data_IF_098234034103
#
_entry.id   IF_098234034103
#
_cell.length_a   1.000
_cell.length_b   1.000
_cell.length_c   1.000
_cell.angle_alpha   90.00
_cell.angle_beta   90.00
_cell.angle_gamma   90.00
#
_symmetry.space_group_name_H-M   'P 1'
#
loop_
_entity.id
_entity.type
_entity.pdbx_description
1 polymer ?
#
# COMPACT_ATOMS: atom_id res chain seq x y z
N UNK A 1 12.83 1.17 75.75
CA UNK A 1 12.86 0.74 74.08
C UNK A 1 11.78 -0.11 73.85
N UNK A 2 11.80 0.48 72.35
CA UNK A 2 10.32 -0.69 71.45
C UNK A 2 8.70 -0.04 70.81
N UNK A 3 8.50 0.70 70.54
CA UNK A 3 7.62 1.24 70.26
C UNK A 3 6.57 0.32 69.72
N UNK A 4 5.04 0.79 69.06
CA UNK A 4 4.00 -0.29 68.88
C UNK A 4 4.53 0.05 67.12
N UNK A 5 4.41 -0.74 66.76
CA UNK A 5 4.51 -0.58 64.75
C UNK A 5 3.10 -0.80 64.36
N UNK A 6 2.88 0.36 63.78
CA UNK A 6 2.13 0.99 62.92
C UNK A 6 1.97 0.55 61.68
N UNK A 7 1.03 -1.02 61.42
CA UNK A 7 1.10 -1.38 59.97
C UNK A 7 0.48 -0.51 58.95
N UNK A 8 1.01 0.55 58.32
CA UNK A 8 0.89 1.29 57.55
C UNK A 8 -0.03 0.23 56.07
N UNK A 9 -1.03 0.19 55.60
CA UNK A 9 -1.56 -0.94 54.47
C UNK A 9 -1.08 0.84 53.49
N UNK A 10 -0.05 0.87 52.89
CA UNK A 10 -0.01 0.97 51.37
C UNK A 10 -0.99 1.14 50.69
N UNK A 11 -2.65 1.15 50.53
CA UNK A 11 -3.17 0.56 49.55
C UNK A 11 -1.95 1.97 48.24
N UNK A 12 -1.49 0.79 47.47
CA UNK A 12 -1.04 1.14 46.37
C UNK A 12 -2.02 1.64 45.22
N UNK A 13 -2.42 2.69 45.10
CA UNK A 13 -3.15 3.54 44.01
C UNK A 13 -3.07 3.05 42.80
N UNK A 14 -3.77 2.41 42.50
CA UNK A 14 -3.50 2.03 41.37
C UNK A 14 -3.38 3.31 39.97
N UNK A 15 -2.36 3.48 39.69
CA UNK A 15 -2.40 4.10 38.81
C UNK A 15 -2.69 4.00 37.45
N UNK A 16 -3.75 4.32 36.63
CA UNK A 16 -4.66 4.03 35.61
C UNK A 16 -3.28 3.97 34.77
N UNK A 17 -3.10 3.28 33.77
CA UNK A 17 -2.40 3.81 32.64
C UNK A 17 -3.20 4.58 32.33
N UNK A 18 -2.35 5.82 31.39
CA UNK A 18 -2.87 7.41 31.19
C UNK A 18 -3.09 6.86 29.47
N UNK A 19 -4.69 7.27 29.69
CA UNK A 19 -4.58 7.10 28.33
C UNK A 19 -4.11 8.27 27.45
N UNK A 20 -2.99 7.78 26.43
CA UNK A 20 -1.93 8.70 25.79
C UNK A 20 -2.34 9.68 25.13
N UNK A 21 -1.34 10.72 25.81
CA UNK A 21 -1.46 12.40 25.01
C UNK A 21 -2.17 12.15 23.87
N UNK A 22 -1.39 12.04 23.16
CA UNK A 22 -2.26 11.46 21.51
C UNK A 22 -3.42 11.18 21.51
N UNK A 23 -4.26 10.69 22.16
CA UNK A 23 -5.51 10.35 22.26
C UNK A 23 -6.40 11.85 22.63
N UNK A 24 -6.25 12.96 22.84
CA UNK A 24 -6.54 14.05 23.65
C UNK A 24 -6.40 14.96 22.35
N UNK A 25 -7.54 15.70 21.76
CA UNK A 25 -7.52 16.16 20.03
C UNK A 25 -6.68 17.29 20.36
N UNK A 26 -6.59 17.89 21.03
CA UNK A 26 -6.42 19.31 21.71
C UNK A 26 -4.75 19.09 22.37
N UNK A 27 -4.12 17.82 22.30
CA UNK A 27 -2.48 17.21 23.01
C UNK A 27 -2.24 16.92 21.66
N UNK A 28 -2.54 16.26 21.04
CA UNK A 28 -1.44 15.58 19.92
C UNK A 28 -1.13 16.49 18.77
N UNK A 29 -0.29 16.04 17.95
CA UNK A 29 0.64 16.72 16.97
C UNK A 29 -0.27 17.28 15.72
N UNK A 30 -0.74 16.63 15.32
CA UNK A 30 -1.59 16.34 14.32
C UNK A 30 -2.72 17.71 14.08
N UNK A 31 -3.58 17.85 15.22
CA UNK A 31 -4.41 19.11 15.23
C UNK A 31 -3.62 20.14 15.81
N UNK A 32 -2.38 20.45 15.90
CA UNK A 32 -1.64 21.47 16.28
C UNK A 32 -0.84 21.71 14.82
N UNK A 33 -0.93 21.17 13.76
CA UNK A 33 -0.26 21.17 12.36
C UNK A 33 -1.48 21.43 11.03
N UNK A 34 -2.23 20.49 11.45
CA UNK A 34 -3.48 21.04 10.31
C UNK A 34 -4.65 21.34 10.94
N UNK A 35 -5.07 22.08 10.07
CA UNK A 35 -6.91 21.94 10.69
C UNK A 35 -7.85 20.75 10.37
N UNK A 36 -9.08 20.68 11.24
CA UNK A 36 -9.99 19.58 11.18
C UNK A 36 -10.01 18.75 10.12
N UNK A 37 -10.43 20.12 9.27
CA UNK A 37 -10.91 20.17 7.42
C UNK A 37 -9.69 19.36 6.81
N UNK A 38 -8.34 19.76 7.10
CA UNK A 38 -7.74 19.30 6.18
C UNK A 38 -7.65 17.81 6.66
N UNK A 39 -7.74 17.55 7.70
CA UNK A 39 -7.51 15.88 8.03
C UNK A 39 -9.03 14.96 8.06
N UNK A 40 -9.71 15.56 8.02
CA UNK A 40 -10.92 15.09 7.66
C UNK A 40 -11.21 14.55 5.97
N UNK A 41 -11.08 15.81 5.22
CA UNK A 41 -10.63 16.00 3.57
C UNK A 41 -9.50 14.49 3.19
N UNK A 42 -8.15 14.46 4.01
CA UNK A 42 -7.14 13.27 3.86
C UNK A 42 -8.41 11.80 3.69
N UNK A 43 -9.19 11.81 4.28
CA UNK A 43 -9.96 10.63 4.25
C UNK A 43 -11.17 10.77 3.22
N UNK A 44 -10.46 10.34 1.83
CA UNK A 44 -11.44 9.55 1.24
C UNK A 44 -12.64 9.26 0.96
N UNK A 45 -11.91 7.97 2.34
CA UNK A 45 -13.03 7.23 2.24
C UNK A 45 -12.28 6.19 4.04
N UNK A 46 -13.10 6.64 4.84
CA UNK A 46 -12.41 6.29 6.38
C UNK A 46 -12.46 4.60 6.71
N UNK A 47 -13.52 3.75 6.37
CA UNK A 47 -13.54 2.49 6.30
C UNK A 47 -14.19 2.24 8.00
N UNK A 48 -14.74 1.22 7.95
CA UNK A 48 -15.03 0.75 9.58
C UNK A 48 -13.99 0.82 10.37
N UNK A 49 -12.76 0.63 9.56
CA UNK A 49 -11.39 0.40 10.87
C UNK A 49 -10.95 -1.36 10.80
N UNK A 50 -12.26 -2.08 11.09
CA UNK A 50 -12.01 -3.25 11.85
C UNK A 50 -10.94 -4.35 11.55
N UNK A 51 -10.29 -4.83 11.02
CA UNK A 51 -9.24 -5.30 10.38
C UNK A 51 -8.05 -4.62 10.95
N UNK A 52 -7.48 -3.30 10.87
CA UNK A 52 -6.43 -2.37 11.58
C UNK A 52 -6.64 -2.51 13.04
N UNK A 53 -8.31 -2.49 13.71
CA UNK A 53 -8.24 -2.82 14.80
C UNK A 53 -7.85 -4.02 15.56
N UNK A 54 -8.15 -5.48 14.44
CA UNK A 54 -7.65 -6.58 14.95
C UNK A 54 -5.63 -6.13 15.26
N UNK A 55 -5.36 -5.63 14.34
CA UNK A 55 -3.78 -5.61 14.67
C UNK A 55 -3.23 -4.34 15.44
N UNK A 56 -4.00 -3.44 15.73
CA UNK A 56 -3.82 -3.18 17.94
C UNK A 56 -4.41 -3.74 18.69
N UNK A 57 -4.96 -4.16 18.54
CA UNK A 57 -5.34 -5.90 19.19
C UNK A 57 -4.30 -7.21 19.26
N UNK A 58 -3.47 -7.04 18.45
CA UNK A 58 -2.43 -7.99 18.07
C UNK A 58 -1.36 -7.16 19.16
N UNK A 59 -1.41 -6.18 18.59
CA UNK A 59 0.19 -5.36 19.24
C UNK A 59 0.02 -5.04 20.94
N UNK A 60 -1.01 -4.72 21.38
CA UNK A 60 -1.54 -4.72 22.72
C UNK A 60 -1.20 -5.66 23.50
N UNK A 61 -1.25 -7.29 22.75
CA UNK A 61 -0.91 -8.63 23.51
C UNK A 61 0.73 -8.56 23.14
N UNK A 62 1.05 -7.61 22.92
CA UNK A 62 3.14 -7.61 22.90
C UNK A 62 3.42 -8.72 21.73
N UNK A 63 3.11 -8.61 20.62
CA UNK A 63 2.99 -9.77 19.32
C UNK A 63 3.32 -8.73 18.25
N UNK A 64 4.59 -9.07 17.91
CA UNK A 64 5.03 -8.09 16.81
C UNK A 64 4.44 -7.96 15.54
N UNK A 65 4.47 -6.53 15.31
CA UNK A 65 3.43 -6.11 13.36
C UNK A 65 4.46 -6.65 12.58
N UNK A 66 4.39 -6.85 11.50
CA UNK A 66 4.72 -6.83 10.14
C UNK A 66 4.18 -5.88 9.02
N UNK A 67 4.77 -4.96 8.68
CA UNK A 67 4.08 -4.07 7.50
C UNK A 67 4.64 -4.58 6.04
N UNK A 68 3.79 -4.20 5.46
CA UNK A 68 4.23 -4.52 3.57
C UNK A 68 3.66 -3.46 3.13
N UNK A 69 5.29 -3.00 1.78
CA UNK A 69 4.53 -1.26 1.03
C UNK A 69 4.30 -1.57 -0.23
N UNK A 70 3.09 -2.15 -1.17
CA UNK A 70 3.11 -2.19 -1.98
C UNK A 70 2.86 -0.46 -3.19
N UNK A 71 3.52 -0.79 -3.95
CA UNK A 71 3.39 0.62 -4.36
C UNK A 71 4.85 1.50 -5.80
N UNK A 72 4.63 2.29 -6.48
CA UNK A 72 4.71 2.78 -7.46
C UNK A 72 6.33 3.56 -7.12
N UNK A 73 6.68 4.40 -8.13
CA UNK A 73 7.53 5.34 -7.92
C UNK A 73 7.92 6.78 -6.58
N UNK A 74 6.55 6.90 -6.42
CA UNK A 74 6.86 7.48 -5.21
C UNK A 74 6.70 6.98 -4.31
N UNK A 75 6.07 5.54 -3.90
CA UNK A 75 6.64 4.94 -2.42
C UNK A 75 7.90 4.59 -2.87
N UNK A 76 8.61 4.33 -3.99
CA UNK A 76 10.43 3.99 -3.53
C UNK A 76 10.98 5.36 -3.24
N UNK A 77 10.33 6.26 -3.39
CA UNK A 77 10.86 7.65 -2.48
C UNK A 77 11.61 8.66 -3.57
N UNK A 78 11.23 8.56 -5.11
CA UNK A 78 11.40 9.35 -5.74
C UNK A 78 11.34 10.70 -5.50
N UNK A 79 12.24 11.58 -5.76
CA UNK A 79 12.37 13.07 -5.17
C UNK A 79 12.26 13.23 -3.62
N UNK A 80 12.21 12.00 -3.19
CA UNK A 80 12.69 12.28 -1.18
C UNK A 80 13.88 12.33 -1.03
N UNK A 81 14.65 14.17 -1.00
CA UNK A 81 15.87 14.43 -0.38
C UNK A 81 15.97 14.77 0.80
N UNK A 82 17.26 13.85 1.33
CA UNK A 82 17.63 14.22 2.46
C UNK A 82 16.19 13.69 3.91
N UNK A 83 15.55 12.81 3.73
CA UNK A 83 14.62 12.61 4.66
C UNK A 83 13.80 11.03 4.37
N UNK A 84 13.31 10.73 5.47
CA UNK A 84 12.24 9.25 5.26
C UNK A 84 11.28 9.37 4.45
N UNK A 85 10.84 8.32 3.49
CA UNK A 85 9.81 7.74 2.68
C UNK A 85 8.28 7.75 3.87
N UNK A 86 7.33 8.00 3.02
CA UNK A 86 6.03 7.63 4.18
C UNK A 86 5.66 6.93 4.64
N UNK A 87 5.84 5.75 4.23
CA UNK A 87 5.94 4.63 4.86
C UNK A 87 6.98 4.46 5.89
N UNK A 88 8.48 4.72 5.98
CA UNK A 88 9.34 4.90 6.92
C UNK A 88 8.58 5.82 8.17
N UNK A 89 8.10 6.79 7.77
CA UNK A 89 7.50 7.95 8.35
C UNK A 89 6.21 6.71 10.01
N UNK A 90 5.59 6.30 8.93
CA UNK A 90 4.51 5.88 9.45
C UNK A 90 4.96 4.57 10.24
N UNK A 91 6.34 3.92 9.59
CA UNK A 91 6.82 2.71 10.47
C UNK A 91 7.90 3.08 11.72
N UNK A 92 8.14 4.61 11.61
CA UNK A 92 8.54 5.35 12.76
C UNK A 92 7.47 5.37 13.65
N UNK A 93 6.34 6.34 13.35
CA UNK A 93 5.21 6.13 14.55
C UNK A 93 4.49 5.41 15.08
N UNK A 94 4.70 4.54 14.42
CA UNK A 94 4.47 2.78 15.34
C UNK A 94 5.29 2.40 16.04
N UNK A 95 6.80 2.11 15.52
CA UNK A 95 7.70 2.17 16.85
C UNK A 95 7.91 2.78 18.02
N UNK A 96 7.74 4.28 17.99
CA UNK A 96 8.23 5.00 18.57
C UNK A 96 6.84 5.88 19.57
N UNK A 97 5.71 5.35 19.06
CA UNK A 97 4.65 6.34 19.23
C UNK A 97 3.69 5.22 19.81
N UNK A 98 3.31 4.60 19.17
CA UNK A 98 1.71 3.69 18.82
C UNK A 98 2.35 2.07 19.85
N UNK A 99 3.15 1.57 19.24
CA UNK A 99 3.46 0.23 19.72
C UNK A 99 5.08 -0.12 19.48
N UNK A 100 5.84 -0.06 20.64
CA UNK A 100 7.08 -0.12 20.37
C UNK A 100 7.76 -1.55 20.81
N UNK A 101 8.03 -2.58 19.45
CA UNK A 101 8.08 -3.61 19.93
C UNK A 101 9.67 -3.69 18.90
N UNK A 102 10.81 -4.68 19.43
CA UNK A 102 11.83 -4.86 18.65
C UNK A 102 11.84 -5.85 17.51
N UNK A 103 10.78 -6.55 17.41
CA UNK A 103 10.74 -7.58 16.43
C UNK A 103 9.67 -6.89 15.35
N UNK A 104 9.28 -5.87 15.40
CA UNK A 104 8.13 -4.70 14.66
C UNK A 104 8.99 -5.20 12.88
N UNK A 105 8.57 -5.27 12.05
CA UNK A 105 8.95 -4.90 10.39
C UNK A 105 8.42 -4.36 9.46
N UNK A 106 9.39 -3.26 9.00
CA UNK A 106 8.73 -2.90 7.69
C UNK A 106 9.34 -3.33 6.08
N UNK A 107 8.48 -3.93 5.29
CA UNK A 107 9.25 -4.83 3.78
C UNK A 107 9.00 -3.59 2.80
N UNK A 108 10.05 -3.11 2.04
CA UNK A 108 8.92 -1.78 1.17
C UNK A 108 9.62 -3.10 -0.75
N UNK A 109 8.21 -3.21 -0.68
CA UNK A 109 8.03 -4.11 -1.91
C UNK A 109 7.87 -3.28 -2.76
N UNK A 110 8.01 -2.03 -2.69
CA UNK A 110 7.83 -1.02 -4.36
C UNK A 110 8.57 -0.94 -5.25
N UNK A 111 8.05 -1.17 -6.48
CA UNK A 111 8.35 -1.08 -7.37
C UNK A 111 8.15 0.26 -8.39
N UNK A 112 9.01 0.66 -8.82
CA UNK A 112 9.22 2.04 -9.96
C UNK A 112 8.18 1.86 -11.21
N UNK A 113 7.15 2.74 -11.34
CA UNK A 113 6.64 2.57 -12.92
C UNK A 113 5.95 1.49 -12.87
N UNK A 114 5.23 1.01 -11.94
CA UNK A 114 4.17 -0.50 -11.77
C UNK A 114 3.14 -0.07 -11.34
N UNK A 115 1.98 -0.36 -11.90
CA UNK A 115 0.57 -0.61 -11.32
C UNK A 115 0.02 -1.54 -10.85
N UNK A 116 -1.48 -1.72 -10.35
CA UNK A 116 -2.27 -2.93 -9.99
C UNK A 116 -2.68 -4.16 -10.95
N UNK A 117 -2.21 -3.75 -12.62
CA UNK A 117 -1.69 -4.92 -13.52
C UNK A 117 -0.39 -5.79 -12.82
N UNK A 118 0.63 -5.45 -12.31
CA UNK A 118 1.87 -5.77 -12.10
C UNK A 118 0.99 -6.91 -11.04
N UNK A 119 1.06 -6.03 -9.75
CA UNK A 119 0.93 -6.43 -8.12
C UNK A 119 0.04 -7.57 -8.34
N UNK A 120 -1.35 -7.04 -9.28
CA UNK A 120 -2.50 -8.43 -9.23
C UNK A 120 -1.57 -9.79 -9.08
N UNK A 121 -0.80 -10.01 -10.13
CA UNK A 121 0.04 -11.28 -10.78
C UNK A 121 1.05 -11.41 -9.64
N UNK A 122 2.17 -10.11 -9.01
CA UNK A 122 3.18 -10.37 -8.73
C UNK A 122 3.36 -9.91 -7.26
N UNK A 123 2.80 -9.16 -6.46
CA UNK A 123 2.55 -9.06 -5.16
C UNK A 123 3.56 -10.27 -3.73
N UNK A 124 3.35 -11.70 -4.32
CA UNK A 124 3.77 -12.75 -3.28
C UNK A 124 5.02 -12.67 -3.53
N UNK A 125 5.78 -12.07 -4.55
CA UNK A 125 7.37 -11.69 -4.87
C UNK A 125 8.04 -10.30 -4.23
N UNK A 126 7.36 -9.87 -3.48
CA UNK A 126 7.28 -8.29 -3.38
C UNK A 126 7.00 -8.23 -1.47
N UNK A 127 6.16 -8.90 -0.73
CA UNK A 127 6.39 -8.74 0.09
C UNK A 127 5.37 -9.92 1.07
N UNK A 128 5.84 -10.42 2.31
CA UNK A 128 5.70 -12.00 2.65
C UNK A 128 4.42 -11.85 2.48
N UNK A 129 3.74 -13.61 3.10
CA UNK A 129 2.03 -13.86 3.12
C UNK A 129 1.91 -13.29 4.59
N UNK A 130 2.90 -13.16 5.44
CA UNK A 130 2.35 -12.93 7.07
C UNK A 130 2.71 -11.61 7.48
N UNK A 131 2.21 -10.74 6.06
CA UNK A 131 1.72 -9.19 6.93
C UNK A 131 0.71 -8.91 7.85
N UNK A 132 0.57 -7.97 8.62
CA UNK A 132 -0.36 -7.38 9.10
C UNK A 132 -0.99 -6.83 8.86
N UNK A 133 0.17 -5.46 8.47
CA UNK A 133 -0.37 -4.45 7.60
C UNK A 133 0.04 -3.66 6.60
N UNK A 134 -0.80 -4.06 5.36
CA UNK A 134 -0.28 -3.37 3.83
C UNK A 134 -0.65 -2.32 3.66
N UNK A 135 0.20 -0.99 3.32
CA UNK A 135 0.52 0.18 2.70
C UNK A 135 0.29 -0.14 1.06
N UNK A 136 -0.86 0.38 0.68
CA UNK A 136 -0.91 0.16 -0.83
C UNK A 136 -0.71 1.39 -1.56
N UNK A 137 -0.12 2.22 -2.30
CA UNK A 137 -0.19 3.32 -3.31
C UNK A 137 0.17 3.09 -4.20
N UNK A 138 -0.89 3.53 -5.44
CA UNK A 138 -0.82 2.62 -6.72
C UNK A 138 -1.40 4.19 -7.80
N UNK A 139 -1.79 5.28 -7.44
CA UNK A 139 -2.87 5.99 -7.40
C UNK A 139 -2.76 7.05 -8.62
N UNK A 140 -1.12 7.37 -9.19
CA UNK A 140 -0.85 7.99 -10.27
C UNK A 140 0.00 6.85 -11.24
N UNK A 141 -0.03 5.49 -11.08
CA UNK A 141 0.12 4.36 -11.80
C UNK A 141 -0.91 4.24 -12.69
N UNK A 142 -2.17 3.73 -11.82
CA UNK A 142 -3.07 3.12 -12.09
C UNK A 142 -4.23 4.02 -13.27
N UNK A 143 -4.67 3.89 -14.24
CA UNK A 143 -5.68 4.10 -15.17
C UNK A 143 -6.83 4.46 -14.50
N UNK A 144 -7.68 5.20 -14.99
CA UNK A 144 -9.50 5.23 -14.17
C UNK A 144 -10.29 3.77 -14.92
N UNK A 145 -10.15 3.41 -16.28
CA UNK A 145 -10.32 2.47 -16.51
C UNK A 145 -9.89 1.48 -16.75
N UNK A 146 -8.48 0.96 -16.87
CA UNK A 146 -7.97 -0.13 -17.79
C UNK A 146 -7.59 -0.69 -16.20
N UNK A 147 -7.61 -0.18 -14.68
CA UNK A 147 -7.01 -1.11 -14.20
C UNK A 147 -7.35 -1.29 -12.77
N UNK A 148 -9.30 -1.05 -12.84
CA UNK A 148 -9.75 -1.70 -12.15
C UNK A 148 -10.06 -2.65 -11.53
N UNK A 149 -10.51 -3.61 -12.01
CA UNK A 149 -10.32 -5.03 -12.52
C UNK A 149 -9.15 -5.47 -12.12
N UNK A 150 -7.71 -5.06 -11.76
CA UNK A 150 -6.31 -5.57 -11.57
C UNK A 150 -6.43 -5.07 -10.42
N UNK A 151 -6.73 -4.05 -9.73
CA UNK A 151 -6.96 -2.97 -8.47
C UNK A 151 -7.75 -3.81 -7.81
N UNK A 152 -9.06 -4.62 -7.88
CA UNK A 152 -10.01 -4.85 -7.15
C UNK A 152 -8.75 -6.32 -7.18
N UNK A 153 -8.49 -7.44 -7.66
CA UNK A 153 -7.93 -8.32 -7.84
C UNK A 153 -6.80 -8.50 -6.83
N UNK A 154 -6.23 -7.56 -6.90
CA UNK A 154 -5.14 -6.89 -5.80
C UNK A 154 -5.60 -6.64 -4.62
N UNK A 155 -6.09 -6.08 -4.13
CA UNK A 155 -7.41 -5.95 -2.90
C UNK A 155 -7.32 -7.41 -2.15
N UNK A 156 -8.61 -7.46 -3.43
CA UNK A 156 -8.87 -9.42 -2.60
C UNK A 156 -8.25 -10.19 -2.24
N UNK A 157 -6.69 -10.44 -3.01
CA UNK A 157 -5.85 -11.19 -2.56
C UNK A 157 -4.87 -11.08 -1.35
N UNK A 158 -4.61 -9.71 -1.22
CA UNK A 158 -4.00 -8.79 -0.02
C UNK A 158 -5.00 -9.26 1.00
N UNK A 159 -6.36 -9.25 1.18
CA UNK A 159 -7.03 -9.24 2.19
C UNK A 159 -7.26 -10.70 2.78
N UNK A 160 -6.94 -11.89 1.59
CA UNK A 160 -6.88 -13.27 1.55
C UNK A 160 -5.62 -13.97 2.40
N UNK A 161 -5.00 -13.25 2.66
CA UNK A 161 -3.59 -13.18 3.29
C UNK A 161 -3.77 -14.03 4.22
N UNK A 162 -3.18 -15.04 5.09
CA UNK A 162 -2.67 -15.50 6.48
C UNK A 162 -3.40 -14.86 7.37
N UNK A 163 -2.62 -13.97 7.64
CA UNK A 163 -2.62 -12.17 8.67
C UNK A 163 -3.82 -11.82 8.66
N UNK A 164 -4.95 -12.18 7.87
CA UNK A 164 -6.02 -11.08 7.41
C UNK A 164 -5.46 -9.96 7.25
N UNK A 165 -4.22 -9.33 6.64
CA UNK A 165 -4.33 -8.09 7.30
C UNK A 165 -4.99 -6.57 6.70
N UNK A 166 -4.93 -5.50 7.72
CA UNK A 166 -5.12 -4.12 7.34
C UNK A 166 -4.65 -3.59 6.29
N UNK A 167 -5.53 -4.17 5.08
CA UNK A 167 -4.80 -2.87 3.71
C UNK A 167 -5.30 -1.52 3.99
N UNK A 168 -4.62 -0.40 3.68
CA UNK A 168 -4.54 0.90 3.74
C UNK A 168 -3.97 1.31 2.08
N UNK A 169 -5.17 2.20 1.73
CA UNK A 169 -4.80 2.55 0.54
C UNK A 169 -4.48 4.09 0.93
N UNK A 170 -3.01 4.24 0.27
CA UNK A 170 -2.61 5.73 0.14
C UNK A 170 -2.71 6.18 -0.60
N UNK A 171 -3.29 7.29 -0.90
CA UNK A 171 -3.13 7.70 -2.43
C UNK A 171 -2.54 9.15 -2.70
N UNK A 172 -1.62 9.24 -3.65
CA UNK A 172 -1.32 10.59 -4.29
C UNK A 172 -2.14 11.06 -5.14
N UNK A 173 -1.55 11.84 -5.83
CA UNK A 173 -1.68 12.75 -7.39
C UNK A 173 -0.64 13.21 -7.60
N UNK A 174 -0.56 13.68 -9.25
CA UNK A 174 0.16 14.46 -10.18
C UNK A 174 -0.45 15.07 -10.92
N UNK A 175 0.79 16.63 -10.88
CA UNK A 175 -0.07 17.49 -11.64
C UNK A 175 0.44 17.46 -13.62
N UNK A 176 0.92 16.06 -14.11
CA UNK A 176 1.36 16.31 -15.20
C UNK A 176 1.99 14.24 -15.58
N UNK A 177 0.17 14.34 -16.38
CA UNK A 177 -0.10 12.99 -17.21
C UNK A 177 -0.17 13.54 -18.73
N UNK A 178 -0.50 13.11 -19.71
CA UNK A 178 -1.20 13.04 -21.27
C UNK A 178 -2.51 13.37 -21.21
N UNK A 179 -3.32 12.89 -20.06
CA UNK A 179 -4.56 12.62 -19.51
C UNK A 179 -5.15 13.90 -18.66
N UNK A 180 -4.05 14.90 -18.17
CA UNK A 180 -4.59 15.75 -17.20
C UNK A 180 -3.93 15.20 -15.46
N UNK A 181 -4.51 15.64 -14.78
CA UNK A 181 -4.32 15.41 -13.07
C UNK A 181 -4.12 13.76 -13.41
N UNK A 182 -2.97 13.50 -12.49
CA UNK A 182 -2.63 11.61 -12.09
C UNK A 182 -3.75 11.49 -11.12
N UNK A 183 -4.84 11.36 -11.36
CA UNK A 183 -5.87 11.01 -10.10
C UNK A 183 -6.19 9.59 -9.23
N UNK A 184 -5.62 9.07 -10.43
CA UNK A 184 -6.28 7.14 -9.72
C UNK A 184 -6.21 6.44 -8.21
N UNK A 185 -6.58 7.39 -7.55
CA UNK A 185 -7.05 7.57 -6.47
C UNK A 185 -8.78 7.76 -6.63
N UNK A 186 -9.53 8.09 -7.38
CA UNK A 186 -11.12 8.56 -7.76
C UNK A 186 -11.37 6.52 -8.43
N UNK A 187 -10.82 6.09 -9.19
CA UNK A 187 -10.79 4.28 -9.40
C UNK A 187 -10.73 3.87 -8.01
N UNK A 188 -9.71 3.71 -6.99
CA UNK A 188 -9.68 2.85 -5.99
C UNK A 188 -10.92 3.11 -5.09
N UNK A 189 -11.56 4.44 -4.91
CA UNK A 189 -12.56 4.49 -4.41
C UNK A 189 -13.39 3.24 -4.37
N UNK A 190 -14.43 2.87 -5.46
CA UNK A 190 -15.24 1.99 -5.63
C UNK A 190 -14.97 0.19 -5.08
N UNK A 191 -13.66 0.03 -4.89
CA UNK A 191 -13.14 -1.09 -4.57
C UNK A 191 -13.09 -0.83 -3.33
N UNK A 192 -12.81 0.36 -2.51
CA UNK A 192 -12.16 0.81 -1.57
C UNK A 192 -13.74 0.38 -0.20
N UNK A 193 -14.57 1.12 -0.84
CA UNK A 193 -15.82 1.03 -0.28
C UNK A 193 -16.59 -0.45 0.00
N UNK A 194 -16.76 -1.21 -1.56
CA UNK A 194 -17.00 -2.93 -1.17
C UNK A 194 -16.13 -3.11 -0.54
N UNK A 195 -14.77 -3.23 -0.49
CA UNK A 195 -14.11 -4.22 0.60
C UNK A 195 -13.96 -3.46 1.56
N UNK A 196 -13.90 -2.20 2.16
CA UNK A 196 -14.29 -1.49 3.80
C UNK A 196 -12.48 -1.70 3.88
N UNK A 197 -11.88 -1.03 3.20
CA UNK A 197 -10.50 -0.43 3.58
C UNK A 197 -10.18 0.64 3.00
N UNK A 198 -9.69 2.08 4.34
CA UNK A 198 -9.34 2.97 3.97
C UNK A 198 -8.85 3.77 2.77
N UNK A 199 -9.33 5.06 2.85
CA UNK A 199 -8.20 5.52 1.27
C UNK A 199 -7.64 7.04 1.96
N UNK A 200 -6.66 7.07 2.32
CA UNK A 200 -6.27 8.17 2.95
C UNK A 200 -5.59 8.81 1.30
N UNK A 201 -6.25 10.03 1.14
CA UNK A 201 -5.59 10.97 0.08
C UNK A 201 -4.94 11.93 0.49
N UNK A 202 -4.27 12.75 -0.59
CA UNK A 202 -3.28 13.91 -0.50
C UNK A 202 -4.03 15.12 -1.53
N UNK A 203 -4.61 14.36 -2.81
CA UNK A 203 -5.80 15.18 -3.44
C UNK A 203 -6.46 16.19 -2.87
N UNK A 204 -8.13 15.60 -2.22
CA UNK A 204 -8.75 16.19 -1.41
C UNK A 204 -8.22 17.91 -0.42
N UNK A 205 -7.58 17.23 0.46
CA UNK A 205 -7.17 18.18 1.05
C UNK A 205 -5.78 19.23 0.73
N UNK A 206 -5.25 19.30 -0.63
CA UNK A 206 -3.94 19.73 -1.35
C UNK A 206 -4.91 20.46 -2.53
N UNK A 207 -5.17 19.79 -3.70
CA UNK A 207 -5.36 20.31 -4.57
C UNK A 207 -6.07 21.54 -4.70
N UNK A 208 -7.19 21.74 -3.83
CA UNK A 208 -7.72 23.04 -3.92
C UNK A 208 -6.75 24.36 -3.37
N UNK A 209 -6.26 23.96 -2.90
CA UNK A 209 -4.89 25.10 -2.40
C UNK A 209 -3.69 25.56 -3.56
N UNK A 210 -3.39 24.38 -3.89
CA UNK A 210 -2.57 24.47 -5.65
C UNK A 210 -3.65 24.78 -6.95
N UNK A 211 -4.53 24.63 -6.94
CA UNK A 211 -5.55 25.38 -7.54
C UNK A 211 -5.59 27.05 -7.41
N UNK A 212 -5.76 26.96 -6.18
CA UNK A 212 -6.28 28.54 -5.85
C UNK A 212 -4.59 29.17 -6.02
N UNK A 213 -3.19 28.48 -5.85
CA UNK A 213 -2.28 29.26 -5.58
C UNK A 213 -1.25 28.72 -6.40
N UNK A 214 -1.13 27.88 -7.27
CA UNK A 214 -0.24 27.53 -8.72
C UNK A 214 1.21 27.51 -7.70
N UNK A 215 1.94 28.66 -7.78
CA UNK A 215 3.30 28.69 -7.01
C UNK A 215 3.56 27.88 -6.06
N UNK A 216 2.34 27.20 -5.17
CA UNK A 216 2.53 26.22 -4.55
C UNK A 216 2.81 24.62 -4.99
N UNK A 217 3.30 24.55 -6.35
CA UNK A 217 3.70 23.24 -6.86
C UNK A 217 4.84 23.42 -6.89
N UNK A 218 5.94 24.35 -6.48
CA UNK A 218 7.53 24.22 -6.04
C UNK A 218 7.45 23.12 -4.58
N UNK A 219 6.64 23.51 -3.84
CA UNK A 219 6.73 23.03 -2.33
C UNK A 219 6.47 21.27 -2.01
N UNK A 220 5.88 21.29 -3.36
CA UNK A 220 5.14 19.77 -2.91
C UNK A 220 6.21 18.95 -4.39
N UNK A 221 6.16 19.45 -5.22
CA UNK A 221 7.02 19.04 -6.20
C UNK A 221 8.43 18.90 -6.23
N UNK A 222 8.85 20.02 -6.26
CA UNK A 222 10.45 20.63 -6.39
C UNK A 222 11.16 19.88 -5.52
N UNK A 223 12.24 19.73 -6.47
CA UNK A 223 13.53 18.82 -6.12
C UNK A 223 14.63 19.47 -6.41
N UNK A 224 16.18 18.71 -6.00
CA UNK A 224 17.33 19.29 -6.85
C UNK A 224 18.21 19.65 -8.19
N UNK A 225 17.01 19.03 -8.98
CA UNK A 225 16.78 19.01 -10.38
C UNK A 225 15.99 20.14 -11.09
N UNK A 226 14.72 20.21 -10.60
CA UNK A 226 13.99 21.87 -11.00
C UNK A 226 12.96 20.82 -10.56
N UNK A 227 11.83 20.52 -11.50
CA UNK A 227 10.18 20.43 -11.22
C UNK A 227 9.83 19.14 -11.40
N UNK A 228 9.16 18.31 -11.34
CA UNK A 228 8.32 17.31 -11.35
C UNK A 228 7.55 17.19 -11.17
N UNK A 229 6.32 17.27 -11.73
CA UNK A 229 5.07 17.03 -11.25
C UNK A 229 4.26 15.77 -11.09
N UNK A 230 5.24 14.90 -11.22
CA UNK A 230 4.57 13.65 -11.38
C UNK A 230 4.91 12.40 -10.05
N UNK A 231 6.25 13.08 -9.67
CA UNK A 231 6.17 12.48 -7.74
C UNK A 231 6.78 13.77 -7.00
N UNK A 232 5.94 13.95 -5.79
CA UNK A 232 6.12 14.46 -4.30
C UNK A 232 7.22 13.96 -4.00
N UNK A 233 7.81 15.03 -3.27
CA UNK A 233 9.09 15.58 -2.46
C UNK A 233 8.67 15.15 -1.07
N UNK A 234 9.80 14.85 -0.57
CA UNK A 234 9.82 14.93 0.67
C UNK A 234 8.63 15.48 1.68
N UNK A 235 8.61 16.99 1.48
CA UNK A 235 7.13 17.55 2.09
C UNK A 235 5.90 16.30 1.98
N UNK A 236 5.41 16.05 0.50
CA UNK A 236 4.29 15.37 0.32
C UNK A 236 4.55 14.26 1.19
N UNK A 237 5.73 13.49 1.25
CA UNK A 237 5.88 12.30 1.79
C UNK A 237 5.38 12.17 3.31
N UNK A 238 5.57 13.32 3.54
CA UNK A 238 5.47 13.57 5.38
C UNK A 238 3.93 14.54 5.52
N UNK A 239 3.40 14.55 4.58
CA UNK A 239 2.15 14.86 4.59
C UNK A 239 1.17 13.49 4.78
N UNK A 240 1.27 12.72 3.54
CA UNK A 240 1.16 11.81 3.64
C UNK A 240 1.06 10.45 5.00
N UNK A 241 2.24 10.41 5.48
CA UNK A 241 2.31 9.83 6.63
C UNK A 241 1.43 10.76 7.99
N UNK A 242 1.50 11.91 7.84
CA UNK A 242 1.08 12.55 8.70
C UNK A 242 -0.51 11.88 9.10
N UNK A 243 -1.06 12.54 7.75
CA UNK A 243 -2.50 11.79 7.23
C UNK A 243 -3.12 10.59 7.66
N UNK A 244 -2.08 9.58 6.97
CA UNK A 244 -2.21 8.16 7.51
C UNK A 244 -2.44 7.83 8.59
N UNK A 245 -1.07 8.55 9.69
CA UNK A 245 -0.94 8.23 10.87
C UNK A 245 -1.97 8.98 11.81
N UNK A 246 -2.46 10.04 11.70
CA UNK A 246 -3.60 10.46 12.19
C UNK A 246 -5.30 9.69 12.26
N UNK A 247 -5.11 8.63 11.08
CA UNK A 247 -6.13 7.89 10.93
C UNK A 247 -5.96 6.42 11.73
N UNK A 248 -4.87 6.59 11.50
CA UNK A 248 -4.20 5.35 12.55
C UNK A 248 -4.73 5.29 14.34
N UNK A 249 -4.42 6.86 14.23
CA UNK A 249 -4.20 7.14 16.04
C UNK A 249 -5.46 7.47 16.12
N UNK A 250 -6.71 7.51 15.94
CA UNK A 250 -8.20 7.44 15.70
C UNK A 250 -8.79 5.93 16.09
N UNK A 251 -7.98 4.93 15.33
CA UNK A 251 -8.29 3.57 15.39
C UNK A 251 -7.67 2.93 16.82
N UNK A 252 -6.32 3.31 16.58
CA UNK A 252 -5.86 3.22 18.19
C UNK A 252 -6.39 3.55 19.33
N UNK A 253 -6.89 4.85 19.54
CA UNK A 253 -7.72 5.74 20.47
C UNK A 253 -9.32 5.17 20.55
N UNK A 254 -9.37 4.83 19.65
CA UNK A 254 -10.92 3.51 19.90
C UNK A 254 -10.84 2.37 20.51
N UNK A 255 -9.63 1.79 20.06
CA UNK A 255 -9.74 0.65 21.22
C UNK A 255 -9.00 0.64 22.60
N UNK A 256 -7.79 1.85 22.55
CA UNK A 256 -7.79 1.70 23.45
C UNK A 256 -8.79 1.84 24.37
N UNK A 257 -9.94 3.46 24.58
CA UNK A 257 -10.96 3.51 25.32
C UNK A 257 -12.11 2.80 25.49
N UNK A 258 -11.88 1.43 24.58
CA UNK A 258 -13.11 0.06 24.55
C UNK A 258 -12.20 -0.26 25.76
N UNK A 259 -11.11 -1.11 25.76
CA UNK A 259 -10.04 -1.82 26.50
C UNK A 259 -10.61 -1.19 28.05
N UNK A 260 -10.26 0.38 27.66
CA UNK A 260 -10.35 0.76 29.12
C UNK A 260 -11.44 0.97 29.68
N UNK A 261 -13.12 0.92 29.60
CA UNK A 261 -14.19 0.47 29.55
C UNK A 261 -14.56 -0.81 30.06
N UNK A 262 -14.24 -1.64 28.94
CA UNK A 262 -14.19 -3.06 29.11
C UNK A 262 -13.79 -3.63 30.57
N UNK A 263 -12.18 -2.95 31.10
CA UNK A 263 -11.75 -3.27 31.76
C UNK A 263 -12.32 -2.69 33.22
N UNK A 264 -12.57 -1.30 33.31
CA UNK A 264 -14.06 -1.11 34.49
C UNK A 264 -14.77 -1.62 34.55
N UNK A 265 -15.83 -2.01 33.82
CA UNK A 265 -16.92 -2.68 34.23
C UNK A 265 -17.06 -4.26 34.06
N UNK A 266 -15.72 -5.06 33.83
CA UNK A 266 -15.88 -6.10 33.72
C UNK A 266 -14.56 -7.11 34.80
N UNK A 267 -13.90 -6.30 35.22
CA UNK A 267 -12.75 -6.75 35.58
C UNK A 267 -11.74 -7.44 35.05
N UNK A 268 -10.37 -7.73 35.50
CA UNK A 268 -9.06 -8.25 34.29
C UNK A 268 -9.66 -10.06 34.14
N UNK A 269 -10.80 -10.23 33.73
CA UNK A 269 -11.25 -11.17 32.90
C UNK A 269 -10.85 -11.21 31.50
N UNK A 270 -9.90 -12.02 31.12
CA UNK A 270 -9.47 -12.19 29.55
C UNK A 270 -11.11 -11.70 28.80
N UNK A 271 -10.26 -10.43 28.00
CA UNK A 271 -11.43 -9.94 26.88
C UNK A 271 -11.65 -11.60 25.99
N UNK A 272 -13.33 -12.22 26.42
CA UNK A 272 -12.98 -13.58 25.66
C UNK A 272 -13.52 -12.86 24.08
N UNK A 273 -12.21 -12.90 23.00
CA UNK A 273 -11.89 -13.40 21.87
C UNK A 273 -12.69 -12.46 21.49
N UNK A 274 -13.02 -10.69 21.73
CA UNK A 274 -14.35 -10.34 21.02
C UNK A 274 -14.69 -10.47 19.59
N UNK A 275 -16.20 -10.99 19.58
CA UNK A 275 -16.61 -11.69 18.50
C UNK A 275 -15.95 -11.18 16.85
N UNK A 276 -14.65 -12.02 16.35
CA UNK A 276 -14.78 -12.08 15.10
C UNK A 276 -15.10 -10.76 13.96
N UNK A 277 -15.30 -9.67 14.51
CA UNK A 277 -15.99 -8.54 13.67
C UNK A 277 -16.35 -9.13 12.29
N UNK A 278 -17.87 -9.43 12.00
CA UNK A 278 -17.64 -9.82 10.38
C UNK A 278 -16.92 -9.70 9.49
N UNK A 279 -15.83 -10.38 9.13
CA UNK A 279 -15.05 -10.91 8.21
C UNK A 279 -16.06 -9.80 6.71
N UNK A 280 -15.17 -8.89 6.50
CA UNK A 280 -15.45 -7.96 5.35
C UNK A 280 -16.64 -8.94 4.14
N UNK A 281 -17.26 -7.85 4.09
CA UNK A 281 -18.67 -7.99 2.95
C UNK A 281 -18.36 -8.95 1.84
N UNK A 282 -19.47 -9.71 1.67
CA UNK A 282 -18.71 -11.32 0.67
C UNK A 282 -18.34 -11.37 -0.51
N UNK A 283 -16.97 -12.14 -0.27
CA UNK A 283 -15.57 -11.89 -1.24
C UNK A 283 -16.34 -12.02 -2.71
N UNK A 284 -17.69 -11.95 -3.29
CA UNK A 284 -17.54 -11.63 -4.83
C UNK A 284 -16.57 -10.39 -5.22
N UNK A 285 -16.45 -10.17 -6.46
CA UNK A 285 -15.99 -9.38 -7.34
C UNK A 285 -17.59 -8.74 -7.56
N UNK A 286 -17.26 -7.22 -7.13
CA UNK A 286 -18.09 -6.20 -8.02
C UNK A 286 -17.77 -5.75 -8.53
N UNK A 287 -16.77 -6.11 -9.51
CA UNK A 287 -17.23 -5.68 -11.39
C UNK A 287 -18.05 -6.95 -12.09
N UNK A 288 -18.08 -7.64 -12.42
CA UNK A 288 -19.09 -8.47 -13.14
C UNK A 288 -19.99 -8.42 -12.86
N UNK A 289 -21.05 -8.34 -14.31
CA UNK A 289 -22.53 -7.88 -15.16
C UNK A 289 -23.10 -8.63 -14.44
N UNK A 290 -23.96 -8.35 -13.47
CA UNK A 290 -25.31 -9.18 -12.98
C UNK A 290 -25.88 -9.78 -13.71
N UNK A 291 -26.22 -9.30 -15.11
CA UNK A 291 -26.95 -10.32 -16.69
C UNK A 291 -26.56 -10.68 -17.29
N UNK A 292 -24.65 -11.11 -17.13
CA UNK A 292 -24.26 -11.83 -18.54
C UNK A 292 -23.22 -12.64 -17.56
N UNK A 293 -22.68 -12.86 -16.37
CA UNK A 293 -21.69 -13.33 -15.51
C UNK A 293 -22.04 -13.88 -14.13
N UNK A 294 -22.57 -15.13 -13.62
CA UNK A 294 -22.31 -14.93 -12.62
C UNK A 294 -21.76 -14.67 -11.40
N UNK A 295 -22.28 -14.34 -10.32
CA UNK A 295 -21.12 -14.00 -9.17
C UNK A 295 -20.41 -14.79 -8.74
N UNK A 296 -18.59 -14.29 -8.64
CA UNK A 296 -17.93 -14.92 -9.05
C UNK A 296 -17.58 -15.57 -7.27
N UNK A 297 -17.82 -16.64 -6.80
CA UNK A 297 -17.31 -16.61 -5.30
C UNK A 297 -16.28 -17.38 -5.29
N UNK A 298 -15.49 -17.53 -6.20
CA UNK A 298 -14.33 -18.72 -5.91
C UNK A 298 -13.35 -17.67 -5.06
N UNK A 299 -12.33 -18.58 -4.19
CA UNK A 299 -11.06 -18.02 -4.12
C UNK A 299 -10.12 -17.19 -4.80
N UNK A 300 -9.51 -15.88 -4.70
CA UNK A 300 -8.66 -15.20 -5.71
C UNK A 300 -7.18 -16.34 -6.04
N UNK A 301 -7.36 -16.80 -7.19
CA UNK A 301 -6.25 -17.17 -7.19
C UNK A 301 -5.04 -16.65 -6.68
N UNK A 302 -4.11 -17.93 -6.42
CA UNK A 302 -3.03 -17.61 -6.05
C UNK A 302 -1.65 -17.19 -7.26
N UNK A 303 -1.14 -16.03 -7.77
CA UNK A 303 -0.84 -15.97 -9.31
C UNK A 303 0.90 -16.71 -8.79
N UNK A 304 1.29 -17.02 -9.46
CA UNK A 304 2.81 -17.30 -9.57
C UNK A 304 3.28 -16.40 -10.31
N UNK A 305 4.39 -15.46 -9.41
CA UNK A 305 5.09 -14.58 -10.27
C UNK A 305 6.88 -15.08 -10.35
N UNK A 306 7.31 -14.37 -11.37
CA UNK A 306 8.56 -14.59 -11.51
C UNK A 306 9.11 -13.08 -12.08
N UNK A 307 9.70 -12.24 -11.51
CA UNK A 307 10.20 -10.81 -12.10
C UNK A 307 11.27 -10.83 -11.90
N UNK A 308 11.63 -9.68 -13.25
CA UNK A 308 13.68 -9.62 -13.09
C UNK A 308 13.71 -8.88 -12.18
N UNK A 309 12.93 -7.89 -11.31
CA UNK A 309 12.88 -7.03 -9.91
C UNK A 309 12.72 -7.55 -8.83
N UNK A 310 12.56 -8.80 -8.92
CA UNK A 310 12.52 -9.85 -7.44
C UNK A 310 13.68 -10.69 -7.04
N UNK A 311 13.38 -11.30 -6.03
CA UNK A 311 14.19 -12.08 -5.60
C UNK A 311 13.47 -14.03 -5.35
N UNK A 312 14.18 -14.82 -5.89
CA UNK A 312 15.41 -15.01 -6.91
C UNK A 312 14.86 -14.48 -8.04
N UNK A 313 15.03 -13.86 -9.15
CA UNK A 313 15.23 -12.83 -10.45
C UNK A 313 14.59 -14.06 -11.63
N UNK A 314 14.14 -13.71 -12.23
CA UNK A 314 13.44 -14.32 -13.71
C UNK A 314 14.72 -15.25 -14.15
N UNK A 315 14.87 -16.17 -14.56
CA UNK A 315 15.95 -16.74 -15.30
C UNK A 315 15.44 -17.53 -16.14
N UNK A 316 15.95 -17.48 -17.55
CA UNK A 316 15.63 -18.42 -18.56
C UNK A 316 15.58 -19.47 -18.84
N UNK A 317 15.04 -20.57 -18.97
CA UNK A 317 15.75 -21.96 -19.27
C UNK A 317 16.33 -21.88 -20.55
N UNK A 318 16.04 -21.49 -21.41
CA UNK A 318 17.57 -20.91 -22.56
C UNK A 318 17.24 -19.52 -23.18
N UNK A 319 18.33 -19.23 -23.47
CA UNK A 319 18.29 -17.74 -24.17
C UNK A 319 19.24 -17.59 -25.19
N UNK A 320 19.06 -17.13 -26.52
CA UNK A 320 19.61 -16.81 -27.59
C UNK A 320 19.33 -15.78 -27.84
N UNK A 321 20.71 -14.53 -27.95
CA UNK A 321 20.79 -13.60 -28.34
C UNK A 321 19.94 -12.49 -27.14
N UNK A 322 20.15 -12.86 -25.90
CA UNK A 322 19.13 -12.02 -24.94
C UNK A 322 20.02 -12.06 -24.00
N UNK A 323 20.53 -10.74 -23.31
CA UNK A 323 21.27 -10.28 -22.20
C UNK A 323 20.77 -10.02 -21.22
N UNK A 324 21.06 -10.15 -19.73
CA UNK A 324 20.42 -9.52 -18.56
C UNK A 324 20.56 -8.28 -17.97
N UNK A 325 20.32 -7.23 -17.99
CA UNK A 325 20.46 -5.97 -18.00
C UNK A 325 19.84 -5.33 -16.66
N UNK A 326 20.65 -4.18 -16.08
CA UNK A 326 20.34 -3.16 -15.31
C UNK A 326 20.90 -2.03 -15.49
N UNK A 327 19.71 -1.00 -15.33
CA UNK A 327 19.14 0.05 -15.86
C UNK A 327 19.01 1.22 -14.66
N UNK A 328 19.08 1.99 -14.47
CA UNK A 328 19.24 3.19 -13.94
C UNK A 328 17.75 3.34 -12.89
N UNK A 329 18.10 3.08 -11.53
CA UNK A 329 16.78 3.22 -10.74
C UNK A 329 16.24 1.80 -10.35
N UNK A 330 17.23 0.83 -9.87
CA UNK A 330 17.29 -0.62 -9.67
C UNK A 330 16.15 -1.61 -10.73
N UNK A 331 16.38 -1.26 -12.17
CA UNK A 331 15.27 -2.19 -12.95
C UNK A 331 15.98 -2.70 -14.35
N UNK A 332 15.56 -4.00 -13.82
CA UNK A 332 16.36 -5.00 -14.39
C UNK A 332 15.68 -5.77 -15.52
N UNK A 333 16.22 -6.11 -16.45
CA UNK A 333 15.30 -6.53 -17.74
C UNK A 333 16.10 -7.46 -18.81
N UNK A 334 15.52 -8.41 -19.73
CA UNK A 334 16.03 -9.03 -20.22
C UNK A 334 16.01 -8.58 -21.56
N UNK A 335 17.02 -7.91 -22.51
CA UNK A 335 17.04 -7.37 -23.81
C UNK A 335 17.68 -8.13 -24.55
N UNK A 336 17.53 -7.73 -26.12
CA UNK A 336 17.99 -8.08 -27.13
C UNK A 336 18.24 -7.13 -28.16
N UNK A 337 18.66 -7.05 -29.12
CA UNK A 337 19.45 -6.19 -29.76
C UNK A 337 19.08 -6.41 -31.47
N UNK A 338 19.20 -7.94 -31.99
CA UNK A 338 19.47 -8.33 -33.33
C UNK A 338 18.08 -9.17 -33.54
N UNK A 339 17.04 -9.05 -34.38
CA UNK A 339 15.75 -9.29 -34.76
C UNK A 339 16.10 -10.99 -35.16
N UNK A 340 15.05 -12.21 -34.18
CA UNK A 340 15.01 -13.32 -34.16
C UNK A 340 15.65 -14.18 -33.24
N UNK A 341 16.49 -13.09 -32.20
CA UNK A 341 17.11 -13.69 -30.86
C UNK A 341 15.85 -14.15 -30.05
N UNK A 342 15.75 -15.38 -29.61
CA UNK A 342 14.84 -15.98 -28.67
C UNK A 342 15.11 -16.04 -26.97
N UNK A 343 14.51 -16.21 -26.37
CA UNK A 343 14.74 -16.41 -24.85
C UNK A 343 13.26 -16.84 -24.28
N UNK A 344 13.33 -17.92 -23.70
CA UNK A 344 12.24 -18.78 -23.24
C UNK A 344 12.25 -18.73 -21.86
N UNK A 345 11.40 -19.00 -20.75
CA UNK A 345 10.89 -18.85 -19.38
C UNK A 345 10.05 -19.93 -19.15
N UNK A 346 10.14 -20.80 -17.80
CA UNK A 346 9.44 -21.88 -17.19
C UNK A 346 8.12 -21.10 -16.67
N UNK A 347 7.09 -21.24 -17.02
CA UNK A 347 6.37 -21.10 -16.48
C UNK A 347 5.01 -21.76 -15.66
N UNK A 348 4.85 -21.55 -15.01
CA UNK A 348 3.53 -22.41 -14.20
C UNK A 348 2.09 -21.71 -14.37
N UNK A 349 0.80 -22.06 -14.85
CA UNK A 349 -0.59 -21.35 -14.58
C UNK A 349 -0.92 -22.46 -13.66
N UNK A 350 -2.25 -21.56 -12.86
CA UNK A 350 -3.34 -21.67 -12.25
C UNK A 350 -4.49 -21.71 -12.80
N UNK A 351 -4.83 -20.88 -13.22
CA UNK A 351 -5.64 -20.54 -14.22
C UNK A 351 -5.61 -20.20 -15.95
N UNK A 352 -4.98 -20.55 -16.05
CA UNK A 352 -4.49 -20.01 -17.82
C UNK A 352 -3.93 -18.87 -18.27
N UNK A 353 -3.98 -18.31 -17.14
CA UNK A 353 -3.36 -16.59 -17.70
C UNK A 353 -2.42 -16.47 -17.09
N UNK A 354 -1.58 -16.02 -18.23
CA UNK A 354 0.14 -15.56 -18.20
C UNK A 354 -0.12 -13.91 -18.75
N UNK A 355 0.72 -13.54 -18.15
CA UNK A 355 1.12 -11.79 -18.43
C UNK A 355 2.72 -11.87 -18.51
N UNK A 356 3.19 -10.90 -19.31
CA UNK A 356 4.54 -10.40 -19.88
C UNK A 356 4.39 -8.85 -19.53
N UNK A 357 5.73 -8.56 -18.53
CA UNK A 357 5.89 -6.94 -18.34
C UNK A 357 6.95 -6.74 -19.05
N UNK A 358 6.74 -5.81 -20.24
CA UNK A 358 7.64 -5.71 -20.65
C UNK A 358 8.02 -3.87 -21.09
N UNK A 359 9.23 -3.09 -21.47
CA UNK A 359 9.30 -2.00 -21.32
C UNK A 359 8.80 -1.55 -22.75
N UNK A 360 8.23 0.03 -22.59
CA UNK A 360 7.95 0.40 -23.94
C UNK A 360 8.27 2.19 -23.57
N UNK A 361 8.65 2.61 -24.92
CA UNK A 361 9.31 3.88 -24.76
C UNK A 361 9.06 4.81 -26.20
N UNK A 362 8.45 5.84 -26.23
CA UNK A 362 9.25 6.87 -26.75
C UNK A 362 10.08 7.56 -27.50
N UNK A 363 10.94 7.35 -26.48
CA UNK A 363 12.15 7.72 -26.71
C UNK A 363 13.43 6.96 -26.74
N UNK A 364 13.34 5.55 -26.41
CA UNK A 364 14.32 4.29 -26.88
C UNK A 364 14.07 3.71 -27.51
N UNK A 365 13.33 3.87 -28.71
CA UNK A 365 12.90 3.57 -30.34
C UNK A 365 13.06 1.65 -30.35
N UNK A 366 12.13 1.27 -29.16
CA UNK A 366 12.47 -0.06 -28.89
C UNK A 366 11.65 -1.20 -30.00
N UNK A 367 12.41 -2.31 -30.23
CA UNK A 367 11.91 -2.85 -31.23
C UNK A 367 10.60 -3.98 -30.68
N UNK A 368 10.21 -4.59 -31.66
CA UNK A 368 8.73 -5.95 -31.07
C UNK A 368 9.39 -7.29 -30.77
N UNK A 369 8.61 -7.90 -29.45
CA UNK A 369 8.58 -8.99 -29.43
C UNK A 369 7.71 -9.97 -29.81
N UNK A 370 7.72 -11.17 -29.97
CA UNK A 370 6.62 -12.34 -30.31
C UNK A 370 6.37 -12.87 -29.30
N UNK A 371 5.71 -12.79 -27.95
CA UNK A 371 5.59 -13.72 -26.90
C UNK A 371 4.15 -14.78 -27.02
N UNK A 372 4.88 -16.11 -27.13
CA UNK A 372 3.59 -17.33 -27.16
C UNK A 372 4.48 -18.54 -25.69
N UNK A 373 3.02 -19.50 -25.51
CA UNK A 373 2.84 -20.34 -24.47
C UNK A 373 2.94 -21.71 -25.23
N UNK A 374 3.48 -22.46 -24.56
CA UNK A 374 3.67 -24.09 -25.35
C UNK A 374 4.43 -24.30 -26.65
N UNK A 375 5.08 -23.99 -27.13
CA UNK A 375 5.40 -23.65 -28.20
C UNK A 375 4.84 -23.26 -29.43
N UNK A 376 3.47 -23.18 -29.29
CA UNK A 376 1.95 -22.59 -30.67
C UNK A 376 2.67 -20.78 -30.63
N UNK A 377 3.37 -20.18 -31.77
CA UNK A 377 3.54 -19.59 -32.06
C UNK A 377 2.24 -18.89 -32.75
N UNK A 378 1.14 -19.88 -33.37
CA UNK A 378 0.05 -19.44 -34.16
C UNK A 378 -0.84 -18.80 -32.90
N UNK A 379 -0.94 -18.62 -31.84
CA UNK A 379 -1.86 -17.91 -30.83
C UNK A 379 -0.69 -16.81 -29.90
N UNK A 380 0.59 -16.57 -30.98
CA UNK A 380 1.61 -15.63 -30.36
C UNK A 380 1.22 -14.18 -30.04
N UNK A 381 1.40 -13.55 -29.33
CA UNK A 381 0.92 -12.42 -29.34
C UNK A 381 2.29 -11.16 -29.49
N UNK A 382 1.74 -10.06 -29.57
CA UNK A 382 3.17 -9.00 -30.08
C UNK A 382 3.32 -7.83 -29.25
N UNK A 383 4.24 -8.10 -28.01
CA UNK A 383 4.91 -6.97 -27.32
C UNK A 383 5.36 -6.06 -27.97
N UNK A 384 4.50 -4.74 -28.08
CA UNK A 384 4.94 -3.64 -28.98
C UNK A 384 5.93 -2.80 -28.02
N UNK A 385 7.34 -2.47 -27.78
CA UNK A 385 7.81 -1.87 -27.37
C UNK A 385 7.91 -0.22 -27.67
N UNK A 386 7.73 0.23 -28.76
CA UNK A 386 7.74 1.24 -29.18
C UNK A 386 5.75 1.89 -28.54
N UNK A 387 6.02 3.46 -28.29
CA UNK A 387 4.81 3.72 -27.76
C UNK A 387 4.70 4.85 -28.39
N UNK A 388 4.11 5.82 -28.37
CA UNK A 388 3.67 7.55 -28.74
C UNK A 388 2.88 8.07 -27.82
N UNK A 389 2.34 6.91 -26.93
CA UNK A 389 1.92 8.23 -25.72
C UNK A 389 3.47 7.91 -24.58
N UNK A 390 2.88 9.29 -24.11
CA UNK A 390 3.78 9.93 -22.92
C UNK A 390 2.72 9.80 -22.19
N UNK A 391 3.23 8.49 -20.92
CA UNK A 391 2.56 8.38 -19.82
C UNK A 391 2.27 9.47 -19.12
#
# INVERSE_FOLDING_TARGET
MFRPSSSSSSSSSWNRPPIPAYCIPSADFWSRKYTEENLLLSRAYTSSGARFRNVVHKALRGEPIKMGVLGGSVSRGRNVENGPTYHQRIFRMWNETFFPHPGNEIVDGSRAATGSKYFSMCFPAHIPEDVDIVLLELSINDRRIDDAEAWETLVRALLELPNKPAVISTSTFALQFSQGLGVGGDLHLGVAQYYDIPVISLRNPLLPYLFSTPALEWELFGYSKGLDRRHLNALGHELLADFTTHWMREQVCKVLSEHVRFSLVYGSRKATDGDGGQDAPPRANVQPSWWTAPVDLSQVPRPSCRSTSSLPRLQPTSSDGWTFESAPGEKFYWSAEEPGARITFPIRTVEGRVGVFFLRSAGMRLGNARCWVDRDASFGELAVGYWEKEQ
#
